data_IF_879693880528
#
_entry.id   IF_879693880528
#
_cell.length_a   1.000
_cell.length_b   1.000
_cell.length_c   1.000
_cell.angle_alpha   90.00
_cell.angle_beta   90.00
_cell.angle_gamma   90.00
#
_symmetry.space_group_name_H-M   'P 1'
#
loop_
_entity.id
_entity.type
_entity.pdbx_description
1 polymer ?
#
# COMPACT_ATOMS: atom_id res chain seq x y z
N UNK A 1 37.70 -15.53 3.65
CA UNK A 1 37.08 -14.54 5.01
C UNK A 1 35.21 -14.58 4.93
N UNK A 2 34.82 -15.19 6.22
CA UNK A 2 33.03 -14.83 6.16
C UNK A 2 32.91 -13.51 6.45
N UNK A 3 32.39 -12.73 5.05
CA UNK A 3 31.94 -11.52 5.70
C UNK A 3 30.53 -11.76 6.60
N UNK A 4 31.08 -11.35 7.69
CA UNK A 4 29.60 -11.29 9.11
C UNK A 4 28.70 -10.21 8.48
N UNK A 5 27.98 -10.48 7.50
CA UNK A 5 26.40 -9.88 7.15
C UNK A 5 25.88 -8.86 8.21
N UNK A 6 26.37 -7.38 8.28
CA UNK A 6 26.07 -6.66 9.40
C UNK A 6 24.60 -7.41 9.31
N UNK A 7 24.23 -7.22 10.67
CA UNK A 7 22.90 -7.71 11.39
C UNK A 7 22.02 -6.38 11.20
N UNK A 8 20.97 -6.47 11.08
CA UNK A 8 19.75 -5.63 10.98
C UNK A 8 19.14 -5.21 12.18
N UNK A 9 19.66 -3.71 12.28
CA UNK A 9 19.41 -2.97 13.58
C UNK A 9 17.00 -2.87 13.62
N UNK A 10 17.16 -2.86 14.72
CA UNK A 10 15.28 -2.20 14.95
C UNK A 10 15.13 -1.58 14.60
N UNK A 11 15.65 -0.27 13.91
CA UNK A 11 15.55 0.80 13.00
C UNK A 11 14.85 0.52 11.93
N UNK A 12 16.15 -0.33 11.13
CA UNK A 12 16.15 -0.97 10.03
C UNK A 12 15.14 -1.77 9.68
N UNK A 13 14.74 -2.87 10.39
CA UNK A 13 13.53 -3.38 10.60
C UNK A 13 12.26 -2.69 10.08
N UNK A 14 12.37 -2.23 11.40
CA UNK A 14 10.74 -1.35 10.77
C UNK A 14 10.89 -0.43 9.46
N UNK A 15 11.81 -0.15 9.40
CA UNK A 15 11.56 0.87 7.89
C UNK A 15 10.93 0.12 6.87
N UNK A 16 12.25 -1.27 6.91
CA UNK A 16 11.76 -2.53 6.33
C UNK A 16 10.30 -2.66 6.13
N UNK A 17 9.93 -3.10 7.05
CA UNK A 17 8.48 -3.48 7.07
C UNK A 17 7.19 -2.26 7.14
N UNK A 18 7.90 -0.86 7.00
CA UNK A 18 6.83 -0.32 6.61
C UNK A 18 6.86 0.08 5.17
N UNK A 19 8.24 0.21 4.67
CA UNK A 19 8.13 0.13 2.84
C UNK A 19 7.42 -0.91 2.04
N UNK A 20 7.30 -2.11 2.92
CA UNK A 20 6.72 -3.19 2.18
C UNK A 20 5.46 -3.66 2.12
N UNK A 21 4.64 -2.75 3.55
CA UNK A 21 3.00 -2.50 3.78
C UNK A 21 2.50 -1.40 3.70
N UNK A 22 3.15 -0.46 3.90
CA UNK A 22 2.55 0.78 3.80
C UNK A 22 2.51 0.77 2.42
N UNK A 23 1.69 1.08 1.48
CA UNK A 23 1.53 1.59 0.22
C UNK A 23 0.61 2.76 0.12
N UNK A 24 1.02 3.52 -0.17
CA UNK A 24 1.11 5.22 -0.42
C UNK A 24 -0.50 5.30 -1.09
N UNK A 25 -0.76 4.52 -2.33
CA UNK A 25 -1.92 4.40 -3.16
C UNK A 25 -3.25 3.78 -2.08
N UNK A 26 -2.90 3.50 -1.24
CA UNK A 26 -3.80 2.73 -0.70
C UNK A 26 -4.34 3.89 -0.04
N UNK A 27 -4.14 4.66 0.64
CA UNK A 27 -5.04 6.02 0.94
C UNK A 27 -5.65 6.52 0.46
N UNK A 28 -5.15 7.05 -0.70
CA UNK A 28 -6.20 7.44 -1.59
C UNK A 28 -7.18 6.80 -2.13
N UNK A 29 -7.28 5.81 -2.75
CA UNK A 29 -8.09 4.90 -2.80
C UNK A 29 -8.83 4.37 -1.47
N UNK A 30 -8.55 4.63 -0.27
CA UNK A 30 -9.96 4.03 0.81
C UNK A 30 -10.35 5.57 0.75
N UNK A 31 -10.03 6.69 0.42
CA UNK A 31 -10.66 8.27 0.63
C UNK A 31 -11.42 8.53 -0.62
N UNK A 32 -11.45 7.80 -1.92
CA UNK A 32 -11.94 7.80 -2.86
C UNK A 32 -13.33 6.78 -2.78
N UNK A 33 -13.14 5.24 -1.80
CA UNK A 33 -14.05 4.24 -2.31
C UNK A 33 -15.44 5.31 -0.45
N UNK A 34 -14.80 5.55 0.68
CA UNK A 34 -15.41 5.83 1.75
C UNK A 34 -15.00 6.99 2.07
N UNK A 35 -14.48 8.27 2.13
CA UNK A 35 -14.08 9.54 2.35
C UNK A 35 -13.44 8.90 3.88
N UNK A 36 -13.95 10.19 4.78
CA UNK A 36 -13.57 9.51 6.32
C UNK A 36 -13.82 8.49 6.58
N UNK A 37 -15.28 7.78 6.42
CA UNK A 37 -15.79 6.34 6.97
C UNK A 37 -14.79 5.27 6.85
N UNK A 38 -14.04 5.73 6.17
CA UNK A 38 -12.50 4.69 5.91
C UNK A 38 -11.96 4.67 6.78
N UNK A 39 -11.87 5.62 7.21
CA UNK A 39 -10.76 5.57 8.48
C UNK A 39 -11.37 4.36 9.83
N UNK A 40 -12.26 4.72 10.50
CA UNK A 40 -12.96 3.32 11.10
C UNK A 40 -12.90 2.00 10.86
N UNK A 41 -13.08 1.83 9.42
CA UNK A 41 -12.25 0.30 9.26
C UNK A 41 -11.32 0.14 9.21
N UNK A 42 -10.45 1.21 8.80
CA UNK A 42 -9.00 0.90 8.48
C UNK A 42 -8.48 0.39 10.30
N UNK A 43 -9.16 1.12 11.10
CA UNK A 43 -8.47 1.15 12.74
C UNK A 43 -9.06 -0.04 12.86
N UNK A 44 -10.26 -0.80 12.44
CA UNK A 44 -10.57 -1.83 13.00
C UNK A 44 -10.09 -3.33 12.43
N UNK A 45 -9.75 -3.44 11.17
CA UNK A 45 -9.16 -3.83 10.42
C UNK A 45 -7.46 -4.00 11.10
N UNK A 46 -7.12 -2.71 11.07
CA UNK A 46 -5.90 -2.49 12.51
C UNK A 46 -6.13 -3.51 13.52
N UNK A 47 -6.92 -3.23 14.55
CA UNK A 47 -7.23 -3.95 15.58
C UNK A 47 -7.60 -5.26 16.16
N UNK A 48 -7.80 -5.83 14.53
CA UNK A 48 -8.66 -7.19 15.09
C UNK A 48 -7.89 -8.06 13.77
N UNK A 49 -7.11 -7.72 12.73
CA UNK A 49 -6.67 -8.50 11.58
C UNK A 49 -5.10 -7.94 11.90
N UNK A 50 -4.87 -6.92 11.68
CA UNK A 50 -3.25 -6.96 11.39
C UNK A 50 -2.27 -6.86 12.58
N UNK A 51 -3.03 -6.71 13.97
CA UNK A 51 -1.82 -6.17 15.29
C UNK A 51 -2.08 -7.80 15.36
N UNK A 52 -3.11 -8.51 15.40
CA UNK A 52 -2.59 -10.03 15.58
C UNK A 52 -2.21 -11.37 14.71
N UNK A 53 -2.24 -10.61 13.35
CA UNK A 53 -1.62 -10.78 12.67
C UNK A 53 -0.10 -11.02 12.86
N UNK A 54 0.46 -9.73 12.84
CA UNK A 54 1.71 -9.13 13.30
C UNK A 54 2.42 -9.52 14.23
N UNK A 55 1.66 -10.33 15.54
CA UNK A 55 1.76 -10.77 16.47
C UNK A 55 2.09 -12.58 16.41
N UNK A 56 1.11 -12.91 15.59
CA UNK A 56 1.39 -14.20 15.23
C UNK A 56 2.83 -14.48 14.47
N UNK A 57 2.95 -13.66 13.76
CA UNK A 57 3.87 -13.56 12.58
C UNK A 57 5.65 -13.18 13.22
N UNK A 58 5.49 -12.64 14.73
CA UNK A 58 6.47 -12.33 15.53
C UNK A 58 6.85 -13.84 16.27
N UNK A 59 5.76 -14.22 16.60
CA UNK A 59 6.08 -15.73 17.64
C UNK A 59 6.50 -16.89 16.60
N UNK A 60 5.87 -16.75 15.62
CA UNK A 60 6.29 -17.94 14.68
C UNK A 60 7.98 -17.70 14.04
N UNK A 61 8.21 -16.55 13.46
CA UNK A 61 9.40 -16.20 13.32
C UNK A 61 10.68 -16.16 14.16
N UNK A 62 10.08 -15.93 15.68
CA UNK A 62 11.20 -16.11 16.51
C UNK A 62 11.34 -17.75 17.13
N UNK A 63 10.27 -18.57 16.85
CA UNK A 63 10.16 -19.73 17.27
C UNK A 63 11.19 -20.41 16.17
N UNK A 64 10.72 -20.56 15.17
CA UNK A 64 11.37 -21.18 13.95
C UNK A 64 12.57 -20.28 13.17
N UNK A 65 13.40 -19.38 13.75
CA UNK A 65 14.50 -18.67 13.40
C UNK A 65 14.94 -19.37 12.72
N UNK A 66 16.02 -20.78 12.94
CA UNK A 66 16.75 -21.72 12.32
C UNK A 66 16.27 -21.85 10.89
N UNK A 67 15.02 -21.88 10.51
CA UNK A 67 14.74 -22.38 9.86
C UNK A 67 14.00 -21.22 8.49
N UNK A 68 15.14 -21.87 7.19
CA UNK A 68 15.35 -20.77 6.03
C UNK A 68 13.60 -20.62 5.21
N UNK A 69 13.35 -21.85 5.65
CA UNK A 69 11.75 -22.21 4.38
C UNK A 69 10.70 -21.26 5.02
N UNK A 70 10.46 -20.03 5.83
CA UNK A 70 9.62 -18.75 6.03
C UNK A 70 8.29 -19.83 6.44
N UNK A 71 7.25 -19.07 6.03
CA UNK A 71 5.61 -19.31 6.08
C UNK A 71 5.65 -20.64 5.47
N UNK A 72 6.11 -21.31 5.21
CA UNK A 72 5.83 -22.68 4.95
C UNK A 72 6.39 -23.42 5.60
N UNK A 73 7.60 -23.35 6.32
CA UNK A 73 8.77 -24.32 7.35
C UNK A 73 7.61 -23.83 8.55
N UNK A 74 6.98 -23.12 8.53
CA UNK A 74 6.32 -22.26 9.98
C UNK A 74 5.11 -23.02 9.68
N UNK A 75 4.09 -23.25 8.82
CA UNK A 75 2.69 -23.95 8.67
C UNK A 75 3.26 -25.91 8.75
N UNK A 76 4.34 -25.93 8.04
CA UNK A 76 4.72 -27.43 8.11
C UNK A 76 4.59 -27.83 9.39
N UNK A 77 5.23 -27.33 10.42
CA UNK A 77 5.38 -27.78 11.96
C UNK A 77 4.32 -27.29 12.85
N UNK A 78 3.37 -26.45 12.70
CA UNK A 78 2.63 -26.33 13.21
C UNK A 78 0.77 -27.06 12.43
N UNK A 79 0.62 -27.20 11.69
CA UNK A 79 -0.45 -27.79 11.19
C UNK A 79 -0.38 -29.18 10.06
N UNK A 80 0.56 -28.91 9.74
CA UNK A 80 1.44 -30.70 8.97
C UNK A 80 1.58 -30.15 7.57
N UNK A 81 1.99 -31.26 6.66
CA UNK A 81 2.58 -30.42 4.94
C UNK A 81 1.40 -30.11 3.83
N UNK A 82 0.26 -30.65 4.20
CA UNK A 82 -0.77 -30.66 2.86
C UNK A 82 -1.08 -28.94 3.33
N UNK A 83 -1.12 -28.75 4.58
CA UNK A 83 -2.16 -27.37 4.56
C UNK A 83 -0.70 -26.32 4.25
N UNK A 84 0.42 -26.44 4.82
CA UNK A 84 1.34 -25.60 4.50
C UNK A 84 1.81 -25.14 2.73
N UNK A 85 1.19 -26.32 2.02
CA UNK A 85 1.47 -26.76 0.74
C UNK A 85 0.43 -26.00 0.57
N UNK A 86 -1.19 -26.19 0.99
CA UNK A 86 -2.33 -25.52 0.59
C UNK A 86 -1.79 -23.52 0.55
N UNK A 87 -1.41 -23.24 1.92
CA UNK A 87 -1.22 -21.72 2.02
C UNK A 87 -0.46 -21.59 1.49
N UNK A 88 0.56 -22.14 0.92
CA UNK A 88 1.71 -21.54 0.55
C UNK A 88 1.18 -20.92 -1.31
N UNK A 89 0.79 -22.11 -1.42
CA UNK A 89 0.35 -22.12 -2.97
C UNK A 89 -0.67 -20.99 -3.26
N UNK A 90 -1.86 -20.53 -2.05
CA UNK A 90 -2.56 -19.81 -2.39
C UNK A 90 -1.94 -18.32 -2.11
N UNK A 91 -1.04 -18.35 -1.33
CA UNK A 91 0.04 -16.97 -1.13
C UNK A 91 0.53 -16.60 -2.43
N UNK A 92 1.17 -17.84 -3.27
CA UNK A 92 1.90 -17.85 -4.43
C UNK A 92 1.05 -17.06 -5.70
N UNK A 93 0.11 -17.87 -5.59
CA UNK A 93 -1.60 -17.57 -6.38
C UNK A 93 -1.60 -16.16 -6.22
N UNK A 94 -2.06 -15.27 -5.09
CA UNK A 94 -2.57 -13.91 -4.86
C UNK A 94 -1.53 -13.21 -5.19
N UNK A 95 -0.24 -13.34 -5.03
CA UNK A 95 1.15 -12.64 -5.97
C UNK A 95 1.37 -12.32 -7.29
N UNK A 96 1.08 -13.46 -7.80
CA UNK A 96 0.48 -13.24 -9.54
C UNK A 96 -0.71 -12.45 -9.93
N UNK A 97 -1.79 -12.76 -8.85
CA UNK A 97 -3.08 -11.93 -9.39
C UNK A 97 -2.57 -9.94 -9.39
N UNK A 98 -2.09 -10.12 -7.83
CA UNK A 98 -1.39 -8.42 -7.47
C UNK A 98 -0.32 -8.50 -8.48
N UNK A 99 0.41 -8.70 -9.14
CA UNK A 99 1.17 -8.29 -10.51
C UNK A 99 0.90 -7.87 -11.50
N UNK A 100 -0.15 -9.02 -12.17
CA UNK A 100 -0.78 -8.53 -13.07
C UNK A 100 -1.87 -7.24 -12.69
N UNK A 101 -2.17 -7.00 -11.70
CA UNK A 101 -2.90 -5.53 -11.66
C UNK A 101 -2.04 -4.51 -11.45
N UNK A 102 -0.96 -4.45 -10.89
CA UNK A 102 0.24 -3.93 -10.95
C UNK A 102 1.18 -3.19 -11.84
N UNK A 103 1.22 -4.23 -12.51
CA UNK A 103 1.59 -3.99 -14.02
C UNK A 103 0.95 -3.04 -14.71
N UNK A 104 -0.93 -3.70 -14.66
CA UNK A 104 -1.46 -2.38 -15.05
C UNK A 104 -1.49 -1.18 -14.90
N UNK A 105 -1.41 -0.93 -13.65
CA UNK A 105 -1.50 0.75 -12.89
C UNK A 105 -0.37 1.45 -13.37
N UNK A 106 0.71 0.68 -13.86
CA UNK A 106 1.92 1.22 -14.43
C UNK A 106 1.96 2.62 -15.35
N UNK A 107 0.76 2.27 -16.35
CA UNK A 107 0.86 3.28 -17.52
C UNK A 107 -0.32 4.53 -16.57
N UNK A 108 -0.56 4.30 -15.76
CA UNK A 108 -1.34 5.70 -15.31
C UNK A 108 -0.42 6.64 -14.71
N UNK A 109 0.31 6.71 -14.45
CA UNK A 109 1.49 7.72 -14.13
C UNK A 109 1.99 7.80 -15.44
N UNK A 110 2.52 6.97 -16.00
CA UNK A 110 2.94 7.08 -17.44
C UNK A 110 2.51 8.03 -18.35
N UNK A 111 1.10 7.72 -18.37
CA UNK A 111 0.27 8.69 -19.11
C UNK A 111 0.37 9.79 -18.76
N UNK A 112 0.00 10.22 -17.31
CA UNK A 112 0.35 11.29 -16.62
C UNK A 112 1.28 12.19 -17.09
N UNK A 113 2.64 11.50 -16.53
CA UNK A 113 3.39 12.37 -16.94
C UNK A 113 4.33 12.90 -18.35
N UNK A 114 3.94 11.90 -19.36
CA UNK A 114 3.72 12.29 -21.15
C UNK A 114 2.90 13.56 -21.17
N UNK A 115 1.82 12.82 -20.74
CA UNK A 115 0.51 14.08 -21.39
C UNK A 115 -0.17 14.65 -20.59
N UNK A 116 0.22 15.03 -19.32
CA UNK A 116 -0.36 15.91 -18.01
C UNK A 116 -1.56 15.44 -17.47
N UNK A 117 -2.23 13.94 -18.12
CA UNK A 117 -3.58 14.04 -17.22
C UNK A 117 -3.21 12.67 -17.61
N UNK A 118 -4.16 11.59 -17.07
CA UNK A 118 -4.77 9.80 -17.47
C UNK A 118 -5.47 9.98 -18.98
N UNK A 119 -4.84 9.72 -19.73
CA UNK A 119 -5.50 9.40 -21.04
C UNK A 119 -5.43 7.54 -21.55
N UNK A 120 -5.26 6.87 -20.34
CA UNK A 120 -5.12 5.19 -20.69
C UNK A 120 -6.70 4.81 -21.11
N UNK A 121 -7.58 5.65 -20.68
CA UNK A 121 -9.03 5.33 -20.94
C UNK A 121 -9.23 5.42 -22.73
N UNK A 122 -7.90 6.24 -23.39
CA UNK A 122 -8.63 6.60 -24.67
C UNK A 122 -7.25 5.71 -25.73
N UNK A 123 -6.18 4.99 -25.03
CA UNK A 123 -5.30 4.16 -25.63
C UNK A 123 -6.25 2.73 -26.73
N UNK A 124 -6.34 2.94 -28.12
CA UNK A 124 -7.01 2.03 -28.29
C UNK A 124 -6.07 1.53 -29.38
N UNK A 125 -5.11 -0.14 -29.55
CA UNK A 125 -4.82 -0.66 -30.44
C UNK A 125 -5.62 -1.41 -31.37
N UNK A 126 -5.73 -0.46 -32.51
CA UNK A 126 -6.45 -1.90 -33.38
C UNK A 126 -8.48 -1.47 -32.91
N UNK A 127 -8.74 -2.41 -33.25
CA UNK A 127 -9.99 -2.80 -32.58
C UNK A 127 -10.10 -3.07 -31.23
N UNK A 128 -9.41 -3.25 -30.65
CA UNK A 128 -8.69 -3.21 -28.93
C UNK A 128 -9.71 -2.23 -28.32
N UNK A 129 -10.37 -2.65 -27.22
CA UNK A 129 -10.81 -1.65 -26.25
C UNK A 129 -9.84 -0.95 -25.26
N UNK A 130 -9.95 0.30 -25.04
CA UNK A 130 -9.09 0.65 -24.01
C UNK A 130 -8.30 -0.19 -22.75
N UNK A 131 -9.44 -0.63 -22.03
CA UNK A 131 -8.88 -1.74 -21.17
C UNK A 131 -8.08 -3.34 -21.63
N UNK A 132 -8.45 -3.98 -22.76
CA UNK A 132 -7.53 -4.42 -23.28
C UNK A 132 -6.42 -4.37 -24.17
N UNK A 133 -6.22 -2.86 -24.55
CA UNK A 133 -4.97 -2.38 -24.97
C UNK A 133 -4.24 -2.16 -23.83
N UNK A 134 -4.21 -1.68 -22.19
CA UNK A 134 -3.91 -1.37 -21.20
C UNK A 134 -3.69 -2.93 -20.77
N UNK A 135 -4.42 -3.90 -20.90
CA UNK A 135 -4.29 -5.41 -20.60
C UNK A 135 -2.87 -5.82 -21.23
N UNK A 136 -2.33 -5.85 -22.36
CA UNK A 136 -1.60 -6.26 -23.29
C UNK A 136 -0.59 -5.23 -23.32
N UNK A 137 -0.37 -4.30 -22.87
CA UNK A 137 0.23 -3.03 -22.49
C UNK A 137 1.25 -4.14 -20.61
N UNK A 138 0.50 -4.11 -19.94
CA UNK A 138 0.82 -4.76 -18.36
C UNK A 138 1.45 -5.68 -18.95
N UNK A 139 1.04 -7.15 -20.02
CA UNK A 139 1.52 -7.92 -20.22
C UNK A 139 3.39 -8.03 -20.62
N UNK A 140 2.96 -7.49 -21.82
CA UNK A 140 4.08 -6.66 -22.29
C UNK A 140 5.42 -6.11 -21.33
N UNK A 141 4.78 -5.09 -20.39
CA UNK A 141 5.77 -4.95 -19.24
C UNK A 141 6.25 -5.70 -18.28
N UNK A 142 5.32 -7.08 -17.79
CA UNK A 142 5.82 -7.89 -17.16
C UNK A 142 6.83 -8.99 -17.80
N UNK A 143 6.87 -8.98 -19.05
CA UNK A 143 7.97 -10.13 -19.94
C UNK A 143 9.52 -8.76 -19.54
N UNK A 144 9.25 -7.49 -19.61
CA UNK A 144 10.49 -6.62 -19.38
C UNK A 144 11.01 -6.68 -18.21
N UNK A 145 10.08 -6.76 -16.83
CA UNK A 145 10.65 -7.09 -16.37
C UNK A 145 11.20 -8.12 -15.73
N UNK A 146 10.32 -9.04 -16.17
CA UNK A 146 11.08 -10.16 -15.76
C UNK A 146 12.25 -11.04 -16.66
N UNK A 147 12.76 -10.26 -17.89
CA UNK A 147 13.92 -10.39 -18.49
C UNK A 147 15.07 -9.62 -17.73
N UNK A 148 14.62 -8.42 -17.00
CA UNK A 148 15.51 -7.54 -16.31
C UNK A 148 15.94 -8.37 -14.86
N UNK A 149 14.93 -9.12 -14.14
CA UNK A 149 15.05 -10.11 -13.01
C UNK A 149 15.74 -11.01 -13.41
N UNK A 150 15.85 -12.06 -14.35
CA UNK A 150 16.70 -12.90 -14.68
C UNK A 150 18.30 -12.15 -15.23
N UNK A 151 18.73 -11.10 -15.16
CA UNK A 151 19.51 -10.26 -15.48
C UNK A 151 20.61 -10.14 -14.48
N UNK A 152 20.15 -10.11 -12.76
CA UNK A 152 20.62 -10.07 -11.71
C UNK A 152 19.55 -9.29 -10.78
N UNK A 153 19.48 -9.22 -9.56
CA UNK A 153 18.57 -9.01 -8.05
C UNK A 153 19.28 -7.57 -7.83
N UNK A 154 20.48 -7.55 -8.12
CA UNK A 154 21.30 -6.05 -7.75
C UNK A 154 20.98 -4.45 -7.87
N UNK A 155 20.55 -4.74 -9.59
CA UNK A 155 19.97 -3.81 -10.10
C UNK A 155 18.90 -3.41 -9.59
N UNK A 156 17.81 -4.15 -9.63
CA UNK A 156 16.46 -3.65 -8.75
C UNK A 156 16.99 -3.78 -7.54
N UNK A 157 17.58 -4.01 -6.52
CA UNK A 157 17.90 -3.35 -5.87
C UNK A 157 17.99 -2.10 -4.96
N UNK A 158 18.62 -1.84 -5.91
CA UNK A 158 18.95 0.12 -6.01
C UNK A 158 17.80 1.08 -6.21
N UNK A 159 17.42 0.53 -7.78
CA UNK A 159 15.54 0.93 -8.31
C UNK A 159 14.62 0.90 -6.72
N UNK A 160 14.69 -0.19 -6.53
CA UNK A 160 13.64 -0.38 -5.09
C UNK A 160 13.66 0.64 -4.03
N UNK A 161 15.21 0.91 -3.69
CA UNK A 161 15.57 1.83 -2.64
C UNK A 161 15.31 3.18 -3.07
N UNK A 162 15.23 3.82 -4.01
CA UNK A 162 14.91 5.17 -4.70
C UNK A 162 13.44 5.48 -4.19
N UNK A 163 12.43 4.09 -4.77
CA UNK A 163 11.02 4.17 -5.05
C UNK A 163 10.85 4.21 -3.36
N UNK A 164 11.48 3.44 -2.36
CA UNK A 164 10.91 3.68 -0.76
C UNK A 164 11.11 4.94 -0.77
N UNK A 165 12.21 5.64 -0.77
CA UNK A 165 12.75 7.39 -0.43
C UNK A 165 11.97 8.23 -1.17
N UNK A 166 11.46 7.69 -2.19
CA UNK A 166 9.74 8.53 -3.05
C UNK A 166 8.95 9.06 -2.17
N UNK A 167 8.51 7.02 -1.70
CA UNK A 167 7.29 6.61 -1.20
C UNK A 167 7.19 7.78 0.58
N UNK A 168 8.36 7.55 0.92
CA UNK A 168 8.86 8.38 2.36
C UNK A 168 8.20 9.98 2.05
N UNK A 169 8.83 10.17 0.78
CA UNK A 169 8.89 11.57 0.65
C UNK A 169 7.64 11.91 0.48
N UNK A 170 6.59 11.51 -0.16
CA UNK A 170 5.35 11.71 -0.81
C UNK A 170 4.06 11.79 0.68
N UNK A 171 5.05 10.99 1.83
CA UNK A 171 4.00 10.74 3.00
C UNK A 171 4.11 11.80 3.59
N UNK A 172 5.81 12.77 3.33
CA UNK A 172 6.41 13.80 4.50
C UNK A 172 5.48 14.77 3.62
N UNK A 173 5.36 15.03 1.80
CA UNK A 173 5.21 15.88 1.33
C UNK A 173 3.04 16.01 1.80
N UNK A 174 2.37 15.10 1.90
CA UNK A 174 1.29 15.14 2.46
C UNK A 174 0.71 15.62 3.90
N UNK A 175 2.08 15.08 5.07
CA UNK A 175 1.59 15.20 6.01
C UNK A 175 2.46 17.37 6.28
N UNK A 176 3.05 17.94 5.51
CA UNK A 176 3.75 19.04 5.68
C UNK A 176 2.46 20.72 4.90
N UNK A 177 2.28 19.70 3.94
CA UNK A 177 1.64 20.62 2.65
C UNK A 177 -0.36 20.73 3.35
N UNK A 178 -1.02 19.55 3.79
CA UNK A 178 -1.94 19.34 4.48
C UNK A 178 -2.30 20.05 5.92
N UNK A 179 -1.13 19.85 6.70
CA UNK A 179 -0.67 21.09 8.14
C UNK A 179 -0.20 22.24 7.41
N UNK A 180 -0.02 22.67 6.75
CA UNK A 180 0.35 24.10 6.04
C UNK A 180 -1.04 24.67 6.02
N UNK A 181 -2.26 23.87 4.97
CA UNK A 181 -3.61 24.76 4.42
C UNK A 181 -4.67 24.41 5.98
N UNK A 182 -4.09 23.47 6.56
CA UNK A 182 -4.83 23.34 7.92
C UNK A 182 -4.60 24.50 8.25
N UNK A 183 -3.87 24.83 8.99
CA UNK A 183 -3.40 26.23 9.41
C UNK A 183 -3.47 27.57 8.35
N UNK A 184 -3.58 27.61 7.56
CA UNK A 184 -4.27 28.80 6.29
C UNK A 184 -5.63 28.68 6.46
N UNK A 185 -6.29 28.03 6.16
CA UNK A 185 -7.48 27.54 6.00
C UNK A 185 -8.47 28.31 7.73
N UNK A 186 -7.99 28.47 8.77
CA UNK A 186 -7.84 28.12 10.59
C UNK A 186 -8.67 26.84 11.00
N UNK A 187 -8.59 25.83 10.27
CA UNK A 187 -8.39 24.27 10.83
C UNK A 187 -9.73 23.51 9.93
N UNK A 188 -10.01 24.25 9.45
CA UNK A 188 -11.03 23.83 8.28
C UNK A 188 -10.67 22.86 7.08
N UNK A 189 -11.77 21.60 7.07
CA UNK A 189 -11.18 20.90 6.14
C UNK A 189 -11.79 21.04 5.14
N UNK A 190 -11.64 20.58 3.86
CA UNK A 190 -12.55 20.97 2.30
C UNK A 190 -13.44 19.62 2.52
N UNK A 191 -13.57 18.53 3.15
CA UNK A 191 -14.62 17.66 3.14
C UNK A 191 -14.92 18.04 4.45
N UNK A 192 -16.42 17.91 4.96
CA UNK A 192 -16.75 17.97 6.44
C UNK A 192 -16.65 16.65 6.73
N UNK A 193 -16.08 16.60 8.33
CA UNK A 193 -16.15 15.49 8.91
C UNK A 193 -17.43 14.52 9.18
N UNK A 194 -17.36 13.66 8.24
CA UNK A 194 -18.39 12.55 8.38
C UNK A 194 -17.12 11.05 8.54
N UNK A 195 -17.23 10.18 9.89
CA UNK A 195 -16.95 9.01 10.40
C UNK A 195 -17.35 7.95 9.75
N UNK A 196 -18.84 7.92 9.87
CA UNK A 196 -20.11 7.00 9.73
C UNK A 196 -20.91 7.01 7.91
N UNK A 197 -21.08 7.91 7.88
CA UNK A 197 -21.66 8.12 6.21
C UNK A 197 -20.53 8.08 5.38
N UNK A 198 -20.27 7.36 4.03
CA UNK A 198 -19.55 7.27 2.62
C UNK A 198 -20.05 8.81 1.95
N UNK A 199 -19.58 9.65 1.58
CA UNK A 199 -20.30 10.47 0.64
C UNK A 199 -20.21 9.73 -0.67
N UNK A 200 -19.29 8.82 -0.81
CA UNK A 200 -19.39 7.53 -2.30
C UNK A 200 -21.12 6.88 -1.91
N UNK A 201 -21.71 6.81 -3.13
CA UNK A 201 -22.94 6.48 -3.43
C UNK A 201 -23.04 4.79 -3.55
N UNK A 202 -21.62 4.46 -3.83
CA UNK A 202 -21.72 3.03 -4.28
C UNK A 202 -21.44 2.47 -3.19
N UNK A 203 -21.13 2.87 -1.84
CA UNK A 203 -20.73 2.44 -0.38
C UNK A 203 -21.63 2.78 0.90
N UNK A 204 -23.04 2.89 0.49
CA UNK A 204 -24.29 3.30 1.32
C UNK A 204 -24.31 1.51 1.89
N UNK A 205 -24.23 0.71 0.82
CA UNK A 205 -24.77 -0.75 1.58
C UNK A 205 -24.18 -1.07 2.78
N UNK A 206 -24.47 -2.15 3.14
CA UNK A 206 -23.95 -3.33 3.90
C UNK A 206 -23.05 -4.09 3.13
N UNK A 207 -23.14 -4.62 2.22
CA UNK A 207 -21.83 -5.62 1.13
C UNK A 207 -21.21 -4.13 0.85
N UNK A 208 -21.91 -3.32 0.36
CA UNK A 208 -20.22 -2.29 -0.23
C UNK A 208 -19.46 -2.28 0.83
N UNK A 209 -19.95 -2.12 1.98
CA UNK A 209 -19.11 -1.77 3.52
C UNK A 209 -18.35 -2.84 3.95
N UNK A 210 -18.75 -3.91 3.62
CA UNK A 210 -18.15 -5.72 4.05
C UNK A 210 -16.97 -5.59 2.72
N UNK A 211 -17.28 -5.01 1.35
CA UNK A 211 -16.40 -5.14 0.73
C UNK A 211 -15.31 -4.60 0.93
N UNK A 212 -15.60 -3.17 1.48
CA UNK A 212 -14.71 -2.47 1.79
C UNK A 212 -13.67 -3.25 2.87
N UNK A 213 -14.05 -3.87 3.67
CA UNK A 213 -13.61 -4.35 4.56
C UNK A 213 -12.13 -4.94 4.33
N UNK A 214 -12.67 -6.09 3.30
CA UNK A 214 -11.68 -7.23 2.44
C UNK A 214 -10.56 -5.79 1.75
N UNK A 215 -10.62 -4.48 1.55
CA UNK A 215 -10.00 -3.70 0.72
C UNK A 215 -8.50 -3.50 1.60
N UNK A 216 -9.53 -3.03 3.15
CA UNK A 216 -8.90 -2.45 4.32
C UNK A 216 -7.77 -3.65 4.50
N UNK A 217 -8.54 -4.85 4.65
CA UNK A 217 -7.23 -5.96 5.50
C UNK A 217 -6.33 -6.20 4.40
N UNK A 218 -6.75 -6.12 3.07
CA UNK A 218 -5.81 -6.01 2.09
C UNK A 218 -4.69 -5.31 2.10
N UNK A 219 -4.83 -4.06 2.49
CA UNK A 219 -3.81 -2.96 2.37
C UNK A 219 -2.98 -2.95 3.64
N UNK A 220 -3.40 -4.07 4.49
CA UNK A 220 -1.94 -4.44 5.55
C UNK A 220 -0.96 -6.04 5.25
N UNK A 221 -1.62 -6.44 4.20
CA UNK A 221 -0.99 -7.42 3.39
C UNK A 221 0.90 -7.42 3.46
N UNK A 222 1.54 -8.18 3.64
CA UNK A 222 2.77 -7.83 3.23
C UNK A 222 3.83 -7.95 4.38
N UNK A 223 3.47 -8.14 5.48
CA UNK A 223 4.29 -7.97 6.92
C UNK A 223 5.13 -9.66 6.62
N UNK A 224 4.18 -10.57 6.19
CA UNK A 224 4.79 -11.86 6.12
C UNK A 224 5.95 -11.99 5.21
N UNK A 225 6.24 -11.18 4.17
CA UNK A 225 7.52 -11.30 3.21
C UNK A 225 8.48 -10.96 4.04
N UNK A 226 8.73 -10.49 5.42
CA UNK A 226 9.94 -10.18 6.59
C UNK A 226 10.17 -11.16 7.75
N UNK A 227 9.25 -11.79 7.69
CA UNK A 227 9.40 -13.39 8.36
C UNK A 227 10.63 -14.24 8.54
N UNK A 228 11.06 -14.12 7.51
CA UNK A 228 12.67 -14.91 7.06
C UNK A 228 13.78 -14.28 7.08
N UNK A 229 13.70 -12.63 7.80
CA UNK A 229 14.75 -12.13 8.15
C UNK A 229 14.70 -12.14 9.81
N UNK A 230 14.49 -13.35 10.43
CA UNK A 230 14.43 -12.96 11.79
C UNK A 230 16.08 -13.08 12.08
N UNK A 231 17.12 -14.34 11.77
CA UNK A 231 18.21 -14.67 11.66
C UNK A 231 19.03 -13.34 11.45
N UNK A 232 18.60 -12.52 10.46
CA UNK A 232 19.20 -11.21 9.93
C UNK A 232 19.06 -10.09 10.56
N UNK A 233 18.23 -9.80 11.68
CA UNK A 233 18.02 -9.27 12.64
C UNK A 233 18.98 -8.96 13.59
N UNK A 234 19.59 -8.07 14.44
CA UNK A 234 20.37 -7.80 15.20
C UNK A 234 19.38 -7.88 16.95
N UNK A 235 19.54 -9.10 17.58
CA UNK A 235 19.09 -9.66 19.06
C UNK A 235 17.55 -9.66 18.68
N UNK A 236 17.40 -10.94 17.33
CA UNK A 236 16.32 -11.43 17.34
C UNK A 236 14.92 -11.42 18.20
N UNK A 237 15.37 -12.19 19.34
CA UNK A 237 14.77 -12.56 20.47
C UNK A 237 13.79 -11.38 21.26
N UNK A 238 14.57 -9.91 20.94
CA UNK A 238 13.52 -8.95 21.37
C UNK A 238 13.25 -8.12 20.25
N UNK A 239 14.42 -7.83 19.54
CA UNK A 239 14.01 -6.56 18.65
C UNK A 239 13.57 -7.26 16.97
N UNK A 240 12.87 -8.64 16.86
CA UNK A 240 11.81 -9.13 15.59
C UNK A 240 10.55 -8.63 16.12
N UNK A 241 10.55 -8.60 17.17
CA UNK A 241 9.01 -8.98 17.57
C UNK A 241 8.85 -6.96 18.23
N UNK A 242 9.82 -6.96 18.65
CA UNK A 242 9.48 -5.36 18.69
C UNK A 242 9.41 -4.56 17.60
N UNK A 243 9.99 -4.79 16.53
CA UNK A 243 10.03 -4.22 15.37
C UNK A 243 8.57 -4.07 14.63
N UNK A 244 8.22 -5.56 14.36
CA UNK A 244 6.87 -6.17 14.08
C UNK A 244 5.98 -4.87 15.00
N UNK A 245 5.39 -4.93 16.41
CA UNK A 245 4.57 -4.47 16.87
C UNK A 245 4.84 -2.89 16.47
N UNK A 246 5.80 -2.37 16.60
CA UNK A 246 6.31 -0.80 16.58
C UNK A 246 5.83 -0.46 15.30
N UNK A 247 6.14 -1.15 13.64
CA UNK A 247 5.56 -0.84 12.89
C UNK A 247 4.10 -1.40 12.50
N UNK A 248 3.65 -2.35 13.21
CA UNK A 248 2.45 -2.43 12.71
C UNK A 248 1.29 -0.76 13.61
N UNK A 249 2.06 -0.83 14.64
CA UNK A 249 1.22 0.83 15.37
C UNK A 249 1.52 1.85 14.13
N UNK A 250 3.14 1.94 13.99
CA UNK A 250 2.78 3.21 12.56
C UNK A 250 2.70 3.44 11.57
N UNK A 251 2.06 1.74 11.08
CA UNK A 251 1.57 1.65 10.08
C UNK A 251 0.14 2.06 9.65
N UNK A 252 -0.52 1.16 10.92
CA UNK A 252 -2.10 1.54 11.01
C UNK A 252 -2.50 3.24 11.83
N UNK A 253 -1.48 4.23 12.37
CA UNK A 253 -1.82 5.25 12.63
C UNK A 253 -1.43 5.82 11.32
N UNK A 254 -0.67 5.76 10.26
CA UNK A 254 -0.01 6.06 9.07
C UNK A 254 -0.94 6.57 8.16
N UNK A 255 -2.03 5.09 7.93
CA UNK A 255 -3.03 4.86 7.29
C UNK A 255 -4.30 6.06 7.63
N UNK A 256 -4.93 5.71 8.79
CA UNK A 256 -5.93 6.26 9.19
C UNK A 256 -5.51 7.98 9.41
N UNK A 257 -4.69 8.78 9.85
CA UNK A 257 -3.86 10.33 9.01
C UNK A 257 -3.58 10.21 7.64
N UNK A 258 -3.85 9.51 7.15
CA UNK A 258 -3.18 9.68 5.67
C UNK A 258 -4.80 9.64 4.98
N UNK A 259 -5.49 8.96 5.70
CA UNK A 259 -6.91 9.13 4.42
C UNK A 259 -7.27 10.77 5.63
N UNK A 260 -7.18 11.14 6.90
CA UNK A 260 -7.66 12.14 7.40
C UNK A 260 -7.12 13.49 6.54
N UNK A 261 -5.95 13.12 6.20
CA UNK A 261 -5.01 14.44 5.45
C UNK A 261 -5.38 14.42 3.93
N UNK A 262 -6.10 13.23 3.46
CA UNK A 262 -6.76 13.69 2.13
C UNK A 262 -8.20 14.79 2.02
N UNK A 263 -8.73 14.54 3.19
CA UNK A 263 -9.95 15.48 3.24
C UNK A 263 -9.56 16.85 3.59
N UNK A 264 -8.31 17.28 4.15
CA UNK A 264 -8.24 18.45 4.01
C UNK A 264 -7.98 19.73 2.89
N UNK A 265 -7.61 19.15 1.94
CA UNK A 265 -7.73 19.65 0.77
C UNK A 265 -8.74 19.01 -0.38
N UNK A 266 -8.67 18.17 -0.44
CA UNK A 266 -10.31 17.52 -1.22
C UNK A 266 -11.77 17.17 -0.76
N UNK A 267 -12.53 17.85 -1.32
CA UNK A 267 -13.96 17.55 -1.29
C UNK A 267 -14.37 16.26 -2.11
N UNK A 268 -15.23 15.47 -1.15
CA UNK A 268 -15.34 13.85 -2.25
C UNK A 268 -16.14 14.45 -3.45
N UNK A 269 -17.15 15.48 -3.35
CA UNK A 269 -17.77 15.30 -4.29
C UNK A 269 -17.53 16.51 -5.57
N UNK A 270 -17.00 17.27 -5.31
CA UNK A 270 -16.00 18.17 -6.36
C UNK A 270 -15.06 17.99 -6.81
N UNK A 271 -13.65 16.69 -6.01
CA UNK A 271 -12.79 16.66 -7.08
C UNK A 271 -12.70 15.28 -7.15
N UNK A 272 -13.85 14.62 -6.56
CA UNK A 272 -13.66 12.93 -6.75
C UNK A 272 -14.69 12.64 -7.63
N UNK A 273 -16.48 13.27 -7.98
CA UNK A 273 -17.24 13.11 -8.23
C UNK A 273 -17.10 12.88 -9.63
N UNK A 274 -16.02 13.64 -10.63
CA UNK A 274 -15.28 13.56 -11.94
C UNK A 274 -15.88 12.28 -12.55
N UNK A 275 -16.21 11.63 -13.94
CA UNK A 275 -16.24 10.47 -14.28
C UNK A 275 -14.87 10.09 -14.96
N UNK A 276 -13.77 10.93 -14.95
CA UNK A 276 -12.40 10.40 -15.14
C UNK A 276 -11.62 9.97 -13.95
N UNK A 277 -12.23 10.25 -12.51
CA UNK A 277 -11.66 9.57 -11.92
C UNK A 277 -11.87 8.39 -11.58
N UNK A 278 -10.94 7.54 -11.17
CA UNK A 278 -11.08 6.06 -11.10
C UNK A 278 -10.17 5.83 -10.45
N UNK A 279 -9.74 4.06 -9.59
CA UNK A 279 -8.98 3.81 -8.67
C UNK A 279 -7.36 3.46 -9.51
N UNK A 280 -7.00 3.53 -10.44
CA UNK A 280 -5.71 4.05 -11.14
C UNK A 280 -5.35 4.87 -11.24
N UNK A 281 -5.91 6.32 -11.58
CA UNK A 281 -5.52 7.65 -11.31
C UNK A 281 -5.82 8.54 -9.95
N UNK A 282 -6.51 7.81 -8.98
CA UNK A 282 -7.03 8.61 -7.55
C UNK A 282 -5.91 9.33 -7.09
N UNK A 283 -4.56 8.80 -6.92
CA UNK A 283 -3.47 9.00 -6.46
C UNK A 283 -3.40 10.40 -6.40
N UNK A 284 -3.02 10.38 -8.26
CA UNK A 284 -3.04 11.71 -9.14
C UNK A 284 -4.03 12.64 -9.00
N UNK A 285 -5.10 12.62 -8.80
CA UNK A 285 -6.61 13.68 -8.69
C UNK A 285 -6.20 14.35 -7.16
N UNK A 286 -5.89 13.49 -6.65
CA UNK A 286 -5.70 14.05 -4.91
C UNK A 286 -4.30 14.54 -5.03
N UNK A 287 -3.72 14.40 -5.46
CA UNK A 287 -2.03 14.93 -5.04
C UNK A 287 -2.44 16.72 -5.97
N UNK A 288 -2.50 16.72 -7.01
CA UNK A 288 -3.14 17.40 -8.02
C UNK A 288 -4.24 18.85 -6.93
N UNK A 289 -5.10 18.22 -6.47
CA UNK A 289 -5.84 19.13 -5.27
C UNK A 289 -5.11 19.61 -4.57
N UNK A 290 -4.22 18.67 -3.85
CA UNK A 290 -3.40 19.42 -2.44
C UNK A 290 -2.45 20.23 -2.86
N UNK A 291 -2.03 20.29 -4.28
CA UNK A 291 -1.00 20.94 -4.91
C UNK A 291 -1.70 22.65 -5.13
N UNK A 292 -3.26 21.95 -5.85
CA UNK A 292 -3.92 23.44 -6.05
C UNK A 292 -4.47 23.96 -5.12
N UNK A 293 -4.85 23.92 -3.95
CA UNK A 293 -5.51 24.16 -2.96
C UNK A 293 -4.32 24.96 -2.13
N UNK A 294 -3.06 24.68 -2.26
CA UNK A 294 -1.89 25.23 -1.64
C UNK A 294 -1.70 26.64 -2.64
N UNK A 295 -1.68 26.44 -3.59
CA UNK A 295 -1.18 27.28 -4.51
C UNK A 295 -2.41 28.27 -4.81
N UNK A 296 -3.51 27.89 -4.53
CA UNK A 296 -4.52 28.70 -4.99
C UNK A 296 -4.43 30.34 -3.57
N UNK A 297 -5.59 31.44 -3.79
CA UNK A 297 -5.89 32.43 -3.22
C UNK A 297 -6.70 31.50 -2.00
N UNK A 298 -5.65 32.09 -0.81
CA UNK A 298 -6.82 31.31 0.36
C UNK A 298 -8.09 32.63 0.40
N UNK A 299 -9.15 31.78 0.45
CA UNK A 299 -10.48 32.16 0.95
C UNK A 299 -11.35 32.05 2.09
#
# INVERSE_FOLDING_TARGET
MHQQLKKMSLIGLILMIFTSVFGFANSPSAFYLMGYSAMPFYLFSALFFFIPFALMMAEMGSAYRREEGGIYSWMNHSVGPRFAFIGTFMWFASYVVWMVSTAAKIWVPLSTFLFGADKTQTWALGSLTPTQTVGILAACWMVVVTFIAVKGINKIAKITAVGGIAVMGLNLVLLLVSGAILLLNGGHFAQPLNFTLSPNPGYQSGMAMLSFVVFAIFAYGGIEAVGGLVDKTDKPEKNFAKGIIIAAIVISIGYSLAIVLWGVSANWQQVLGARSTNLGNITYVLMTSLGATLGGPCT
#
